data_IF_899868251552
#
_entry.id   IF_899868251552
#
_cell.length_a   1.000
_cell.length_b   1.000
_cell.length_c   1.000
_cell.angle_alpha   90.00
_cell.angle_beta   90.00
_cell.angle_gamma   90.00
#
_symmetry.space_group_name_H-M   'P 1'
#
loop_
_entity.id
_entity.type
_entity.pdbx_description
1 polymer ?
#
# COMPACT_ATOMS: atom_id res chain seq x y z
N UNK A 1 -18.15 -42.74 28.16
CA UNK A 1 -17.50 -41.50 28.15
C UNK A 1 -19.04 -40.99 26.83
N UNK A 2 -19.72 -39.93 27.40
CA UNK A 2 -20.58 -39.55 26.69
C UNK A 2 -20.50 -38.83 25.29
N UNK A 3 -20.90 -38.77 24.47
CA UNK A 3 -20.38 -38.72 22.66
C UNK A 3 -20.34 -36.91 22.80
N UNK A 4 -21.64 -36.50 23.71
CA UNK A 4 -21.31 -34.86 23.85
C UNK A 4 -19.56 -34.23 24.58
N UNK A 5 -19.30 -35.13 25.11
CA UNK A 5 -18.33 -34.71 25.52
C UNK A 5 -17.01 -34.66 24.76
N UNK A 6 -17.18 -35.99 24.12
CA UNK A 6 -16.23 -35.90 22.46
C UNK A 6 -16.23 -35.04 21.84
N UNK A 7 -17.37 -34.75 21.29
CA UNK A 7 -17.58 -33.26 19.98
C UNK A 7 -17.18 -32.19 21.25
N UNK A 8 -17.22 -31.92 22.28
CA UNK A 8 -17.09 -30.69 23.15
C UNK A 8 -14.99 -30.37 22.78
N UNK A 9 -14.57 -31.45 23.10
CA UNK A 9 -13.02 -32.00 22.85
C UNK A 9 -12.66 -31.71 21.33
N UNK A 10 -13.81 -32.24 20.92
CA UNK A 10 -13.44 -31.52 18.96
C UNK A 10 -13.62 -30.23 18.54
N UNK A 11 -14.40 -29.66 19.23
CA UNK A 11 -14.54 -28.18 18.86
C UNK A 11 -13.76 -27.21 19.75
N UNK A 12 -12.97 -27.49 20.72
CA UNK A 12 -12.01 -27.24 21.51
C UNK A 12 -10.74 -27.00 21.03
N UNK A 13 -10.18 -28.46 19.85
CA UNK A 13 -9.01 -28.37 18.98
C UNK A 13 -8.77 -27.47 17.85
N UNK A 14 -9.88 -27.64 17.35
CA UNK A 14 -9.99 -26.57 15.94
C UNK A 14 -9.97 -24.97 16.26
N UNK A 15 -10.31 -24.64 17.88
CA UNK A 15 -9.96 -22.87 17.95
C UNK A 15 -8.34 -22.45 17.90
N UNK A 16 -7.35 -23.49 18.11
CA UNK A 16 -6.32 -23.30 18.06
C UNK A 16 -4.98 -22.74 16.99
N UNK A 17 -5.64 -23.39 15.83
CA UNK A 17 -4.79 -23.53 14.94
C UNK A 17 -4.66 -22.33 13.66
N UNK A 18 -5.60 -20.99 14.20
CA UNK A 18 -5.25 -19.89 13.50
C UNK A 18 -3.96 -19.06 13.81
N UNK A 19 -2.65 -19.00 14.09
CA UNK A 19 -1.83 -18.78 14.05
C UNK A 19 -1.08 -18.22 12.55
N UNK A 20 -1.58 -17.68 12.20
CA UNK A 20 -1.18 -16.82 10.33
C UNK A 20 0.47 -16.39 10.79
N UNK A 21 1.61 -17.31 10.50
CA UNK A 21 3.23 -16.50 10.79
C UNK A 21 2.67 -14.86 9.70
N UNK A 22 2.60 -13.82 10.23
CA UNK A 22 2.94 -12.81 9.92
C UNK A 22 4.41 -12.64 8.82
N UNK A 23 4.09 -12.43 7.56
CA UNK A 23 5.48 -12.55 7.20
C UNK A 23 6.00 -10.96 7.16
N UNK A 24 7.38 -11.49 7.65
CA UNK A 24 7.86 -10.19 7.75
C UNK A 24 8.30 -8.97 6.17
N UNK A 25 8.09 -7.77 6.54
CA UNK A 25 7.98 -6.85 5.30
C UNK A 25 9.64 -6.98 3.98
N UNK A 26 10.61 -7.33 5.19
CA UNK A 26 11.84 -8.09 3.88
C UNK A 26 11.67 -9.59 3.60
N UNK A 27 11.03 -10.17 4.18
CA UNK A 27 10.27 -11.45 3.13
C UNK A 27 9.18 -11.15 2.60
N UNK A 28 8.36 -10.48 2.14
CA UNK A 28 7.42 -9.92 1.14
C UNK A 28 7.52 -9.18 -0.01
N UNK A 29 8.76 -8.30 0.13
CA UNK A 29 9.48 -7.36 -0.70
C UNK A 29 10.54 -8.33 -1.40
N UNK A 30 10.36 -8.01 -2.86
CA UNK A 30 11.01 -8.69 -4.00
C UNK A 30 12.27 -8.00 -3.83
N UNK A 31 13.25 -8.92 -4.50
CA UNK A 31 14.35 -8.50 -4.70
C UNK A 31 14.71 -7.39 -5.70
N UNK A 32 14.45 -6.30 -5.87
CA UNK A 32 14.64 -4.82 -6.79
C UNK A 32 15.55 -5.11 -7.80
N UNK A 33 17.09 -5.69 -7.40
CA UNK A 33 18.03 -5.92 -7.93
C UNK A 33 17.75 -7.02 -9.42
N UNK A 34 16.62 -8.33 -9.21
CA UNK A 34 16.53 -8.82 -9.72
C UNK A 34 15.27 -8.16 -11.51
N UNK A 35 14.59 -7.03 -11.14
CA UNK A 35 14.19 -6.42 -11.50
C UNK A 35 14.51 -5.08 -12.86
N UNK A 36 15.38 -4.85 -11.88
CA UNK A 36 15.91 -3.53 -13.01
C UNK A 36 15.81 -3.09 -14.68
N UNK A 37 15.96 -4.63 -14.98
CA UNK A 37 15.58 -3.98 -16.64
C UNK A 37 13.83 -4.29 -16.92
N UNK A 38 13.18 -3.97 -15.88
CA UNK A 38 11.71 -3.53 -16.02
C UNK A 38 10.99 -2.77 -15.51
N UNK A 39 11.47 -2.41 -14.17
CA UNK A 39 11.29 -1.25 -13.19
C UNK A 39 12.50 -0.62 -12.90
N UNK A 40 12.03 0.65 -13.07
CA UNK A 40 13.28 1.98 -12.66
C UNK A 40 12.78 2.15 -11.41
N UNK A 41 11.81 2.86 -11.07
CA UNK A 41 11.06 3.26 -10.20
C UNK A 41 10.00 2.91 -9.26
N UNK A 42 9.75 3.10 -8.03
CA UNK A 42 8.34 2.72 -7.32
C UNK A 42 8.31 3.02 -6.03
N UNK A 43 6.87 3.56 -5.55
CA UNK A 43 6.71 3.95 -4.31
C UNK A 43 7.44 3.14 -3.09
N UNK A 44 7.99 3.98 -2.14
CA UNK A 44 8.59 2.97 -1.33
C UNK A 44 8.56 4.01 0.04
N UNK A 45 8.85 2.92 1.14
CA UNK A 45 9.15 3.36 2.82
C UNK A 45 7.79 4.43 3.04
N UNK A 46 7.90 5.13 4.14
CA UNK A 46 7.23 6.07 4.57
C UNK A 46 6.96 7.21 3.66
N UNK A 47 5.33 7.08 3.28
CA UNK A 47 4.29 8.10 2.75
C UNK A 47 3.39 8.66 2.87
N UNK A 48 2.75 9.75 2.69
CA UNK A 48 1.79 10.69 2.91
C UNK A 48 0.77 9.76 3.02
N UNK A 49 -0.19 9.93 3.76
CA UNK A 49 -2.00 8.99 3.49
C UNK A 49 -2.53 9.35 1.82
N UNK A 50 -2.28 10.86 1.73
CA UNK A 50 -2.31 10.98 0.20
C UNK A 50 -1.61 11.02 -0.80
N UNK A 51 -0.92 10.01 -0.73
CA UNK A 51 0.24 9.65 -1.67
C UNK A 51 -0.46 8.74 -2.34
N UNK A 52 -0.02 8.78 -4.04
CA UNK A 52 -0.66 7.77 -4.95
C UNK A 52 0.78 6.59 -4.87
N UNK A 53 0.08 5.36 -5.43
CA UNK A 53 1.09 4.04 -5.48
C UNK A 53 1.66 3.68 -6.93
N UNK A 54 2.86 4.21 -7.22
CA UNK A 54 3.76 4.24 -8.87
C UNK A 54 4.27 3.15 -8.90
N UNK A 55 4.61 2.93 -10.06
CA UNK A 55 5.90 2.43 -10.54
C UNK A 55 6.22 2.73 -11.80
N UNK A 56 7.30 3.04 -12.16
CA UNK A 56 7.77 3.65 -13.66
C UNK A 56 8.71 2.35 -14.28
N UNK A 57 8.39 2.17 -15.28
CA UNK A 57 8.96 1.42 -16.08
C UNK A 57 10.33 1.44 -16.79
N UNK A 58 10.76 0.60 -17.26
CA UNK A 58 12.49 0.50 -17.61
C UNK A 58 11.83 0.42 -19.20
N UNK A 59 10.73 0.68 -20.00
CA UNK A 59 10.11 0.37 -21.18
C UNK A 59 9.04 1.06 -21.26
N UNK A 60 8.53 2.30 -22.70
CA UNK A 60 7.61 2.92 -22.90
C UNK A 60 6.23 1.64 -23.43
N UNK A 61 5.12 2.00 -22.86
CA UNK A 61 3.82 1.41 -23.78
C UNK A 61 2.98 2.59 -24.65
N UNK A 62 3.59 1.91 -25.44
CA UNK A 62 3.05 3.38 -26.98
C UNK A 62 1.35 3.55 -26.75
N UNK A 63 1.00 2.82 -26.17
CA UNK A 63 -0.78 2.41 -26.24
C UNK A 63 -1.32 3.65 -24.65
N UNK A 64 -0.11 3.92 -23.90
CA UNK A 64 -0.85 4.38 -22.84
C UNK A 64 -0.42 6.33 -23.55
N UNK A 65 -0.86 6.83 -22.92
CA UNK A 65 -1.55 8.67 -22.99
C UNK A 65 -1.54 9.18 -21.53
N UNK A 66 -0.68 10.58 -21.65
CA UNK A 66 -0.43 10.76 -20.26
C UNK A 66 -1.95 11.11 -19.65
N UNK A 67 -2.26 10.62 -18.61
CA UNK A 67 -3.29 10.98 -17.24
C UNK A 67 -4.56 10.02 -18.13
N UNK A 68 -4.27 8.88 -18.24
CA UNK A 68 -5.28 8.29 -19.20
C UNK A 68 -5.41 6.83 -17.83
N UNK A 69 -7.06 7.38 -18.12
CA UNK A 69 -7.07 5.96 -17.15
C UNK A 69 -7.12 4.58 -17.56
N UNK A 70 -6.62 3.18 -16.85
CA UNK A 70 -6.27 2.10 -17.44
C UNK A 70 -7.25 1.15 -17.09
N UNK A 71 -7.84 0.02 -17.71
CA UNK A 71 -9.27 -0.63 -17.14
C UNK A 71 -8.12 -2.10 -17.33
N UNK A 72 -6.97 -1.49 -16.35
CA UNK A 72 -6.51 -3.28 -15.98
C UNK A 72 -6.48 -3.13 -14.68
N UNK A 73 -6.32 -4.49 -14.00
CA UNK A 73 -6.16 -4.74 -12.69
C UNK A 73 -4.76 -4.87 -12.56
N UNK A 74 -4.02 -3.95 -12.09
CA UNK A 74 -2.36 -4.19 -12.19
C UNK A 74 -1.84 -4.41 -11.11
N UNK A 75 -2.39 -4.01 -9.66
CA UNK A 75 -2.27 -3.55 -8.55
C UNK A 75 -3.04 -4.59 -7.53
N UNK A 76 -2.30 -5.54 -6.87
CA UNK A 76 -3.19 -6.27 -5.81
C UNK A 76 -2.88 -5.46 -4.52
N UNK A 77 -3.43 -5.03 -3.68
CA UNK A 77 -3.07 -3.74 -2.86
C UNK A 77 -3.71 -4.60 -1.18
N UNK A 78 -2.96 -4.71 -0.20
CA UNK A 78 -3.10 -5.04 1.44
C UNK A 78 -3.00 -4.51 2.12
N UNK A 79 -3.46 -3.67 2.83
CA UNK A 79 -5.34 -3.68 3.00
C UNK A 79 -5.75 -3.41 2.08
N UNK A 80 -7.22 -3.92 1.74
CA UNK A 80 -7.44 -3.39 0.33
C UNK A 80 -8.16 -2.23 0.75
N UNK A 81 -7.75 -1.28 -0.57
CA UNK A 81 -8.09 -0.42 -0.93
C UNK A 81 -9.14 0.03 -2.31
N UNK A 82 -9.70 1.13 -2.56
CA UNK A 82 -10.49 1.22 -3.73
C UNK A 82 -9.75 2.64 -4.15
N UNK A 83 -9.90 2.46 -5.72
CA UNK A 83 -9.35 3.33 -6.47
C UNK A 83 -8.73 2.89 -7.92
N UNK A 84 -8.33 3.97 -8.05
CA UNK A 84 -8.25 3.82 -9.62
C UNK A 84 -6.71 3.91 -10.64
N UNK A 85 -6.34 3.10 -11.84
CA UNK A 85 -5.52 3.27 -12.25
C UNK A 85 -5.22 4.50 -13.22
N UNK A 86 -4.11 4.56 -13.48
CA UNK A 86 -4.01 6.30 -14.16
C UNK A 86 -2.33 5.67 -14.61
N UNK A 87 -2.62 5.78 -16.30
CA UNK A 87 -1.12 5.79 -16.89
C UNK A 87 -0.93 7.43 -17.00
N UNK A 88 0.28 7.68 -15.86
CA UNK A 88 0.88 9.27 -15.66
C UNK A 88 1.47 9.60 -16.71
N UNK A 89 2.19 8.65 -17.55
CA UNK A 89 3.28 8.64 -18.69
C UNK A 89 3.19 7.23 -19.39
N UNK A 90 3.90 7.72 -20.52
CA UNK A 90 3.95 6.23 -21.57
C UNK A 90 4.45 5.00 -20.61
N UNK A 91 5.90 5.48 -19.97
CA UNK A 91 6.19 4.50 -18.76
C UNK A 91 5.20 4.15 -17.43
N UNK A 92 4.97 5.61 -16.71
CA UNK A 92 4.55 5.11 -15.64
C UNK A 92 3.09 5.13 -15.26
N UNK A 93 3.21 4.11 -14.56
CA UNK A 93 1.39 3.57 -13.71
C UNK A 93 1.06 3.97 -12.63
N UNK A 94 0.22 4.92 -11.84
CA UNK A 94 -0.19 5.12 -10.34
C UNK A 94 -1.32 4.61 -10.51
N UNK A 95 -1.66 3.79 -9.08
CA UNK A 95 -2.67 3.59 -8.49
C UNK A 95 -2.96 4.88 -8.00
N UNK A 96 -4.11 5.16 -7.56
CA UNK A 96 -4.88 6.41 -7.29
C UNK A 96 -6.08 6.42 -6.26
N UNK A 97 -6.15 6.18 -5.04
CA UNK A 97 -6.42 5.71 -3.87
C UNK A 97 -8.15 7.09 -4.21
N UNK A 98 -9.27 6.59 -3.71
CA UNK A 98 -10.52 7.57 -3.90
C UNK A 98 -10.56 8.10 -2.85
N UNK A 99 -9.78 7.87 -1.60
CA UNK A 99 -9.80 8.40 -0.56
C UNK A 99 -8.41 8.39 0.07
N UNK A 100 -7.67 9.51 1.17
CA UNK A 100 -6.42 9.15 1.71
C UNK A 100 -6.38 7.54 2.06
N UNK A 101 -5.51 7.06 2.51
CA UNK A 101 -4.69 5.93 3.17
C UNK A 101 -5.08 6.26 3.91
N UNK A 102 -5.26 5.03 5.22
CA UNK A 102 -5.15 4.99 6.80
C UNK A 102 -3.51 4.98 7.22
N UNK A 103 -3.74 6.00 8.13
CA UNK A 103 -2.62 6.11 8.83
C UNK A 103 -1.70 5.59 9.76
N UNK A 104 -0.38 5.49 9.46
CA UNK A 104 0.34 4.50 10.51
C UNK A 104 0.26 2.54 9.95
N UNK A 105 -0.23 2.77 8.92
CA UNK A 105 -0.75 1.21 8.31
C UNK A 105 0.48 0.96 6.93
N UNK A 106 0.56 -0.34 6.91
CA UNK A 106 1.72 -1.20 6.42
C UNK A 106 0.57 -1.55 5.17
N UNK A 107 0.66 -1.04 3.65
CA UNK A 107 0.27 -1.46 2.53
C UNK A 107 1.33 -2.11 1.61
N UNK A 108 1.06 -3.88 1.42
CA UNK A 108 1.49 -4.63 0.45
C UNK A 108 1.08 -4.31 -0.71
N UNK A 109 1.84 -4.15 -1.58
CA UNK A 109 1.59 -4.18 -3.33
C UNK A 109 1.76 -5.45 -3.94
N UNK A 110 1.71 -5.98 -4.67
CA UNK A 110 1.94 -6.92 -5.45
C UNK A 110 1.50 -6.13 -6.78
N UNK A 111 2.33 -5.78 -8.08
CA UNK A 111 2.42 -5.50 -9.09
C UNK A 111 2.79 -6.83 -10.25
N UNK A 112 1.48 -6.59 -11.08
CA UNK A 112 1.19 -7.60 -11.73
C UNK A 112 2.39 -7.18 -13.04
N UNK A 113 3.34 -7.83 -13.28
CA UNK A 113 4.55 -7.07 -14.62
C UNK A 113 4.21 -7.91 -15.73
N UNK A 114 3.92 -8.90 -15.33
CA UNK A 114 3.68 -10.10 -16.57
C UNK A 114 2.48 -9.99 -17.36
N UNK A 115 1.52 -8.78 -17.08
CA UNK A 115 -0.02 -8.25 -17.60
C UNK A 115 0.81 -7.63 -18.64
N UNK A 116 1.69 -6.61 -18.61
CA UNK A 116 2.49 -5.46 -19.31
C UNK A 116 3.44 -6.35 -20.34
N UNK A 117 4.19 -7.21 -19.68
CA UNK A 117 5.22 -7.70 -20.68
C UNK A 117 5.30 -9.32 -20.15
N UNK A 118 6.13 -9.81 -21.38
CA UNK A 118 6.40 -11.25 -21.28
C UNK A 118 7.70 -11.44 -20.63
N UNK A 119 7.40 -11.85 -19.38
CA UNK A 119 8.95 -11.92 -18.09
C UNK A 119 8.59 -13.72 -18.02
N UNK A 120 9.54 -13.93 -17.38
CA UNK A 120 10.13 -15.02 -16.47
C UNK A 120 9.05 -15.35 -15.15
N UNK A 121 8.61 -16.31 -15.29
CA UNK A 121 7.98 -16.85 -14.15
C UNK A 121 8.12 -16.84 -12.51
N UNK A 122 9.44 -16.38 -12.37
CA UNK A 122 9.52 -15.82 -10.84
C UNK A 122 9.94 -14.11 -11.14
N UNK A 123 9.70 -13.68 -12.22
CA UNK A 123 9.52 -11.91 -12.45
C UNK A 123 8.30 -11.61 -12.56
N UNK A 124 6.78 -12.72 -12.94
CA UNK A 124 5.97 -12.23 -13.17
C UNK A 124 5.00 -11.00 -12.51
N UNK A 125 5.44 -11.17 -11.09
CA UNK A 125 5.00 -10.16 -9.94
C UNK A 125 6.04 -9.47 -9.02
N UNK A 126 5.80 -8.23 -9.05
CA UNK A 126 6.83 -7.43 -8.42
C UNK A 126 6.04 -7.23 -7.25
N UNK A 127 6.86 -7.43 -5.98
CA UNK A 127 6.23 -7.22 -4.47
C UNK A 127 7.13 -6.28 -3.55
N UNK A 128 6.32 -5.40 -3.45
CA UNK A 128 6.99 -3.92 -2.51
C UNK A 128 6.00 -3.59 -1.72
N UNK A 129 6.21 -3.16 -0.33
CA UNK A 129 5.38 -2.18 0.57
C UNK A 129 5.78 -0.69 1.00
N UNK A 130 4.83 0.17 1.10
CA UNK A 130 4.39 1.29 1.70
C UNK A 130 4.19 1.42 3.26
N UNK A 131 4.71 2.16 3.61
CA UNK A 131 4.01 2.40 5.19
C UNK A 131 3.54 3.83 5.24
N UNK A 132 2.11 4.50 5.30
CA UNK A 132 1.69 5.42 5.44
C UNK A 132 2.78 5.92 7.12
N UNK A 133 2.70 7.56 7.05
CA UNK A 133 2.64 8.23 8.43
C UNK A 133 1.92 8.62 9.44
N UNK A 134 1.96 8.31 10.67
CA UNK A 134 1.37 9.00 11.55
C UNK A 134 1.06 9.94 11.52
N UNK A 135 -0.01 11.22 10.87
CA UNK A 135 0.00 12.25 11.36
C UNK A 135 0.06 12.63 13.38
N UNK A 136 0.78 13.14 13.70
CA UNK A 136 1.06 13.60 15.10
C UNK A 136 1.05 15.34 15.13
N UNK A 137 0.39 15.65 15.98
CA UNK A 137 0.46 17.29 16.11
C UNK A 137 0.63 18.02 17.49
N UNK A 138 1.65 18.53 17.96
CA UNK A 138 1.54 19.17 19.33
C UNK A 138 1.25 20.45 18.98
N UNK A 139 0.14 21.25 19.90
CA UNK A 139 -0.14 22.51 20.08
C UNK A 139 0.68 22.66 21.37
N UNK A 140 1.57 23.72 21.01
CA UNK A 140 2.38 24.73 21.96
C UNK A 140 1.58 25.82 22.24
N UNK A 141 0.76 25.82 23.14
CA UNK A 141 0.65 27.67 23.55
C UNK A 141 1.68 28.04 24.07
N UNK A 142 2.31 29.06 23.43
CA UNK A 142 3.70 30.20 23.90
C UNK A 142 3.01 30.76 25.09
N UNK A 143 1.96 32.02 24.17
CA UNK A 143 1.65 32.83 24.81
C UNK A 143 0.06 33.29 24.65
N UNK A 144 -0.90 34.06 25.57
CA UNK A 144 -2.45 34.32 25.16
C UNK A 144 -2.15 35.81 25.10
N UNK A 145 -2.36 36.46 23.82
CA UNK A 145 -2.14 37.91 24.05
C UNK A 145 -3.92 38.65 24.20
N UNK A 146 -3.98 39.38 25.30
CA UNK A 146 -5.16 40.16 25.06
C UNK A 146 -5.01 41.23 24.64
N UNK A 147 -6.17 41.40 23.59
CA UNK A 147 -6.48 42.79 22.75
C UNK A 147 -7.36 43.12 23.09
N UNK A 148 -7.51 44.47 23.69
CA UNK A 148 -8.56 45.35 24.39
C UNK A 148 -9.51 45.19 25.32
N UNK A 149 -9.12 44.00 26.38
CA UNK A 149 -10.03 43.15 27.12
C UNK A 149 -11.19 42.15 26.53
N UNK A 150 -11.37 42.27 25.30
CA UNK A 150 -12.85 41.86 24.39
C UNK A 150 -12.15 40.54 23.32
N UNK A 151 -10.80 40.50 23.20
CA UNK A 151 -10.07 39.64 22.42
C UNK A 151 -9.16 38.86 22.93
N UNK A 152 -8.74 37.19 23.02
CA UNK A 152 -7.97 36.87 23.02
C UNK A 152 -7.50 36.04 22.21
N UNK A 153 -6.33 36.19 21.50
CA UNK A 153 -5.77 34.99 20.15
C UNK A 153 -4.74 34.00 20.79
N UNK A 154 -4.48 33.09 20.08
CA UNK A 154 -3.61 32.30 21.09
C UNK A 154 -2.55 31.84 19.73
N UNK A 155 -1.12 32.74 20.05
CA UNK A 155 0.11 32.37 18.71
C UNK A 155 0.58 31.19 19.11
#
# INVERSE_FOLDING_TARGET
MSIKRLVQLFVAVVVLHSCGKKVSTEEFNSDFSLFKDYILNFSSGLVSSNTDIRVTLAFDKAEWQPNQEIDQSLFDISPAVKGKMMALTSNTIAFIPEKPLEQDTEYRIVFKLSKLIKTPKNLSEFKFSIKTLKQDFIVNVLDLQSYNREWQFLN
#
